data_IF_095930790217
#
_entry.id   IF_095930790217
#
_cell.length_a   1.000
_cell.length_b   1.000
_cell.length_c   1.000
_cell.angle_alpha   90.00
_cell.angle_beta   90.00
_cell.angle_gamma   90.00
#
_symmetry.space_group_name_H-M   'P 1'
#
loop_
_entity.id
_entity.type
_entity.pdbx_description
1 polymer ?
#
# COMPACT_ATOMS: atom_id res chain seq x y z
N UNK A 1 17.06 18.21 -19.80
CA UNK A 1 16.47 18.31 -18.20
C UNK A 1 16.76 17.27 -17.20
N UNK A 2 17.96 16.77 -16.95
CA UNK A 2 17.89 15.81 -15.70
C UNK A 2 17.62 16.13 -14.63
N UNK A 3 16.73 15.94 -14.30
CA UNK A 3 16.31 16.26 -12.78
C UNK A 3 17.24 15.24 -11.78
N UNK A 4 18.08 15.91 -10.91
CA UNK A 4 18.60 15.19 -9.74
C UNK A 4 18.14 14.33 -8.98
N UNK A 5 18.42 12.85 -9.55
CA UNK A 5 18.50 11.63 -8.95
C UNK A 5 18.09 11.67 -7.25
N UNK A 6 18.48 12.75 -6.31
CA UNK A 6 18.72 12.55 -5.01
C UNK A 6 17.24 13.70 -4.76
N UNK A 7 16.98 14.26 -5.70
CA UNK A 7 15.69 15.23 -5.62
C UNK A 7 14.63 14.22 -5.27
N UNK A 8 14.91 13.56 -6.37
CA UNK A 8 13.48 12.16 -7.37
C UNK A 8 13.26 11.71 -5.55
N UNK A 9 14.02 11.27 -5.38
CA UNK A 9 14.56 9.69 -4.10
C UNK A 9 13.73 10.71 -3.00
N UNK A 10 14.24 11.71 -2.53
CA UNK A 10 13.78 12.53 -1.64
C UNK A 10 12.02 12.79 -1.53
N UNK A 11 11.56 13.08 -2.72
CA UNK A 11 10.21 13.37 -3.05
C UNK A 11 9.26 12.34 -3.16
N UNK A 12 9.91 10.98 -3.90
CA UNK A 12 9.05 9.35 -3.43
C UNK A 12 8.95 9.16 -1.82
N UNK A 13 9.70 9.14 -1.38
CA UNK A 13 10.00 8.90 0.69
C UNK A 13 8.97 9.41 0.83
N UNK A 14 9.26 11.31 0.68
CA UNK A 14 7.98 12.12 1.42
C UNK A 14 6.86 11.86 1.00
N UNK A 15 6.81 11.43 -0.55
CA UNK A 15 5.28 11.05 -1.03
C UNK A 15 4.55 9.95 -0.22
N UNK A 16 5.55 8.91 0.29
CA UNK A 16 5.41 7.66 0.51
C UNK A 16 4.72 7.25 1.92
N UNK A 17 5.51 8.27 2.91
CA UNK A 17 5.11 8.79 4.19
C UNK A 17 3.83 9.34 4.36
N UNK A 18 3.31 10.38 3.65
CA UNK A 18 2.31 11.52 3.42
C UNK A 18 1.14 10.49 3.38
N UNK A 19 1.49 9.25 2.36
CA UNK A 19 0.55 8.77 1.73
C UNK A 19 0.20 7.41 2.91
N UNK A 20 0.45 6.87 3.15
CA UNK A 20 0.88 6.24 4.37
C UNK A 20 0.44 6.60 5.68
N UNK A 21 0.56 7.88 6.13
CA UNK A 21 0.34 8.26 7.31
C UNK A 21 -1.19 8.50 6.89
N UNK A 22 -1.93 9.18 6.56
CA UNK A 22 -2.94 9.47 5.40
C UNK A 22 -4.25 8.15 5.92
N UNK A 23 -3.56 7.35 4.98
CA UNK A 23 -4.27 5.68 4.92
C UNK A 23 -4.40 5.30 6.36
N UNK A 24 -3.21 5.18 7.44
CA UNK A 24 -3.00 5.01 8.76
C UNK A 24 -4.26 5.66 9.79
N UNK A 25 -4.84 6.83 9.40
CA UNK A 25 -5.59 8.29 10.05
C UNK A 25 -6.91 7.78 9.56
N UNK A 26 -6.93 7.01 8.04
CA UNK A 26 -8.72 6.68 7.59
C UNK A 26 -9.26 5.38 8.44
N UNK A 27 -8.40 4.59 8.22
CA UNK A 27 -8.07 3.20 9.17
C UNK A 27 -8.85 3.58 10.86
N UNK A 28 -7.53 4.06 11.46
CA UNK A 28 -8.15 4.55 12.92
C UNK A 28 -9.35 5.80 13.26
N UNK A 29 -10.11 6.45 12.38
CA UNK A 29 -11.15 7.11 12.65
C UNK A 29 -12.21 6.25 11.72
N UNK A 30 -12.19 5.29 10.91
CA UNK A 30 -12.51 4.89 10.38
C UNK A 30 -13.48 3.26 11.43
N UNK A 31 -12.61 3.65 12.69
CA UNK A 31 -13.25 2.39 13.64
C UNK A 31 -12.81 0.67 13.51
N UNK A 32 -12.21 0.55 11.68
CA UNK A 32 -11.75 -0.42 11.42
C UNK A 32 -10.88 -1.04 12.18
N UNK A 33 -10.05 -0.23 12.82
CA UNK A 33 -8.71 -1.03 13.34
C UNK A 33 -8.71 -1.09 14.80
N UNK A 34 -9.21 -2.68 15.16
CA UNK A 34 -9.10 -2.59 16.67
C UNK A 34 -7.56 -1.90 17.86
N UNK A 35 -8.39 -0.73 18.16
CA UNK A 35 -6.69 0.08 19.27
C UNK A 35 -5.67 -0.80 19.80
N UNK A 36 -6.11 -2.43 20.30
CA UNK A 36 -5.49 -3.42 21.12
C UNK A 36 -4.43 -3.97 19.33
N UNK A 37 -4.68 -3.98 18.42
CA UNK A 37 -3.97 -4.54 17.22
C UNK A 37 -2.94 -3.55 16.76
N UNK A 38 -3.45 -2.54 16.79
CA UNK A 38 -2.99 -1.09 16.57
C UNK A 38 -1.38 -1.21 16.76
N UNK A 39 -0.50 -1.53 17.86
CA UNK A 39 0.54 -1.37 17.83
C UNK A 39 1.41 -2.85 17.22
N UNK A 40 0.63 -4.02 17.36
CA UNK A 40 0.85 -4.88 16.01
C UNK A 40 1.29 -4.93 14.86
N UNK A 41 0.49 -4.28 14.53
CA UNK A 41 -0.09 -3.85 13.00
C UNK A 41 1.25 -2.73 12.51
N UNK A 42 1.44 -2.14 13.36
CA UNK A 42 2.47 -0.25 13.17
C UNK A 42 4.20 -1.30 13.20
N UNK A 43 4.28 -2.61 14.34
CA UNK A 43 5.63 -3.28 14.20
C UNK A 43 5.78 -3.97 13.06
N UNK A 44 4.23 -4.91 12.55
CA UNK A 44 4.65 -5.45 11.22
C UNK A 44 5.08 -5.23 10.26
N UNK A 45 4.49 -3.27 10.17
CA UNK A 45 4.75 -2.28 9.12
C UNK A 45 6.09 -2.05 8.88
N UNK A 46 6.85 -1.69 10.31
CA UNK A 46 7.85 -0.91 10.50
C UNK A 46 9.00 -2.49 9.97
N UNK A 47 8.91 -3.64 10.33
CA UNK A 47 9.67 -4.80 9.84
C UNK A 47 9.35 -4.87 8.54
N UNK A 48 8.30 -4.57 7.71
CA UNK A 48 8.12 -5.00 6.62
C UNK A 48 9.13 -3.63 5.74
N UNK A 49 8.92 -2.57 6.25
CA UNK A 49 9.57 -1.28 5.84
C UNK A 49 11.49 -1.46 6.01
N UNK A 50 11.45 -1.83 6.78
CA UNK A 50 13.15 -2.11 7.07
C UNK A 50 13.53 -3.45 6.80
N UNK A 51 12.69 -4.44 6.30
CA UNK A 51 13.60 -5.74 5.26
C UNK A 51 13.19 -4.88 3.77
N UNK A 52 11.94 -4.53 3.50
CA UNK A 52 11.88 -4.24 1.95
C UNK A 52 13.04 -3.52 1.33
N UNK A 53 13.47 -2.35 2.33
CA UNK A 53 14.79 -1.04 1.59
C UNK A 53 15.93 -1.69 2.15
N UNK A 54 15.77 -3.04 3.16
CA UNK A 54 17.34 -3.43 2.94
C UNK A 54 17.76 -4.45 1.90
N UNK A 55 16.53 -5.61 1.36
CA UNK A 55 16.65 -6.17 0.28
C UNK A 55 16.65 -5.57 -0.79
N UNK A 56 16.19 -4.27 -1.29
CA UNK A 56 16.28 -3.26 -2.67
C UNK A 56 17.51 -2.88 -2.33
N UNK A 57 18.31 -2.13 -0.94
CA UNK A 57 19.38 -1.87 -1.42
C UNK A 57 20.46 -2.75 -1.43
N UNK A 58 20.39 -4.03 -1.29
CA UNK A 58 21.32 -5.47 -1.15
C UNK A 58 21.15 -5.68 -2.69
N UNK A 59 20.47 -5.42 -3.84
CA UNK A 59 19.52 -5.52 -5.17
C UNK A 59 20.37 -4.38 -5.36
N UNK A 60 20.01 -3.23 -5.14
CA UNK A 60 20.41 -1.96 -5.96
C UNK A 60 22.12 -2.06 -6.13
N UNK A 61 22.88 -2.18 -4.78
CA UNK A 61 24.35 -2.59 -5.59
C UNK A 61 24.86 -3.31 -6.15
N UNK A 62 24.36 -4.90 -6.72
CA UNK A 62 24.60 -5.96 -7.19
C UNK A 62 24.35 -5.27 -8.53
N UNK A 63 23.03 -4.84 -9.46
CA UNK A 63 22.83 -4.67 -10.34
C UNK A 63 22.90 -3.31 -11.32
N UNK A 64 22.78 -2.12 -10.59
CA UNK A 64 23.63 -0.91 -11.05
C UNK A 64 22.37 -0.47 -12.32
N UNK A 65 21.69 -0.64 -12.71
CA UNK A 65 20.60 -0.76 -13.97
C UNK A 65 19.11 -0.39 -13.30
N UNK A 66 19.05 0.77 -13.43
CA UNK A 66 17.67 1.25 -13.12
C UNK A 66 16.70 0.38 -13.20
N UNK A 67 16.64 -0.28 -15.24
CA UNK A 67 15.81 -1.07 -15.17
C UNK A 67 14.95 -2.53 -14.84
N UNK A 68 16.00 -2.87 -13.70
CA UNK A 68 16.05 -3.89 -13.38
C UNK A 68 14.97 -3.58 -11.90
N UNK A 69 15.34 -2.62 -11.48
CA UNK A 69 14.53 -2.15 -9.95
C UNK A 69 13.45 -1.87 -10.41
N UNK A 70 12.94 -0.98 -11.98
CA UNK A 70 11.63 -0.45 -12.44
C UNK A 70 10.55 -2.02 -12.37
N UNK A 71 11.43 -3.03 -13.04
CA UNK A 71 10.80 -4.63 -13.17
C UNK A 71 10.18 -5.18 -11.69
N UNK A 72 11.08 -4.96 -10.75
CA UNK A 72 10.68 -5.11 -9.43
C UNK A 72 9.60 -4.77 -8.95
N UNK A 73 9.75 -3.45 -8.80
CA UNK A 73 8.07 -2.63 -8.22
C UNK A 73 6.75 -2.24 -9.04
N UNK A 74 7.19 -3.00 -10.57
CA UNK A 74 6.64 -3.11 -11.06
C UNK A 74 5.37 -4.64 -11.03
N UNK A 75 6.57 -5.57 -10.89
CA UNK A 75 5.61 -6.75 -10.41
C UNK A 75 4.72 -6.58 -9.29
N UNK A 76 5.76 -6.13 -8.19
CA UNK A 76 4.71 -6.22 -7.00
C UNK A 76 3.65 -5.15 -6.51
N UNK A 77 3.34 -3.89 -7.57
CA UNK A 77 1.81 -3.27 -7.85
C UNK A 77 1.26 -4.30 -8.80
N UNK A 78 1.35 -4.86 -9.43
CA UNK A 78 0.43 -5.70 -10.49
C UNK A 78 0.11 -6.38 -9.15
N UNK A 79 0.76 -7.42 -8.65
CA UNK A 79 0.42 -8.47 -7.54
C UNK A 79 -0.27 -8.28 -6.65
N UNK A 80 -0.05 -6.55 -6.21
CA UNK A 80 -1.32 -6.13 -5.35
C UNK A 80 -2.31 -5.72 -5.36
N UNK A 81 -2.19 -4.87 -7.19
CA UNK A 81 -3.51 -4.92 -7.76
C UNK A 81 -4.65 -6.06 -7.63
N UNK A 82 -3.60 -7.18 -8.23
CA UNK A 82 -4.60 -8.50 -8.49
C UNK A 82 -5.33 -8.92 -7.27
N UNK A 83 -4.46 -9.15 -6.18
CA UNK A 83 -4.97 -9.55 -4.68
C UNK A 83 -6.28 -8.56 -4.25
N UNK A 84 -5.45 -7.16 -4.19
CA UNK A 84 -6.81 -6.41 -3.62
C UNK A 84 -8.09 -6.23 -4.71
N UNK A 85 -7.90 -5.95 -5.84
CA UNK A 85 -9.03 -6.19 -6.83
C UNK A 85 -9.96 -7.63 -6.26
N UNK A 86 -9.28 -9.23 -6.10
CA UNK A 86 -9.82 -10.21 -5.86
C UNK A 86 -10.71 -10.26 -4.38
N UNK A 87 -10.39 -9.30 -3.53
CA UNK A 87 -10.83 -9.50 -2.49
C UNK A 87 -12.23 -8.62 -2.26
N UNK A 88 -12.11 -7.31 -2.89
CA UNK A 88 -13.38 -6.21 -3.32
C UNK A 88 -14.50 -7.08 -4.22
N UNK A 89 -14.01 -8.14 -5.12
CA UNK A 89 -14.59 -8.37 -6.17
C UNK A 89 -15.55 -9.54 -4.85
N UNK A 90 -14.96 -10.75 -4.08
CA UNK A 90 -15.15 -11.45 -3.12
C UNK A 90 -16.25 -10.93 -2.69
N UNK A 91 -15.70 -9.58 -1.96
CA UNK A 91 -16.90 -9.22 -0.87
C UNK A 91 -18.17 -8.72 -1.35
N UNK A 92 -18.04 -8.56 -2.76
CA UNK A 92 -19.19 -7.91 -3.18
C UNK A 92 -20.08 -9.13 -3.09
N UNK A 93 -19.47 -10.25 -3.76
CA UNK A 93 -20.52 -11.27 -4.46
C UNK A 93 -20.95 -11.89 -2.90
N UNK A 94 -20.24 -11.76 -2.17
CA UNK A 94 -20.56 -12.31 -0.83
C UNK A 94 -21.84 -11.58 0.22
N UNK A 95 -21.73 -10.59 -0.53
CA UNK A 95 -22.78 -9.16 0.19
C UNK A 95 -23.95 -9.21 -0.67
N UNK A 96 -23.95 -9.71 -2.20
CA UNK A 96 -24.90 -9.92 -2.96
C UNK A 96 -25.56 -11.30 -2.74
N UNK A 97 -24.92 -12.46 -2.54
CA UNK A 97 -25.37 -13.31 -1.76
C UNK A 97 -26.41 -13.36 -0.97
N UNK A 98 -26.10 -12.45 0.19
CA UNK A 98 -26.30 -12.07 1.41
C UNK A 98 -27.38 -11.53 1.62
N UNK A 99 -28.19 -10.78 0.87
CA UNK A 99 -29.31 -9.77 0.54
C UNK A 99 -28.39 -8.73 1.49
N UNK A 100 -26.83 -8.67 1.67
CA UNK A 100 -26.73 -7.57 2.43
C UNK A 100 -26.75 -6.04 1.18
N UNK A 101 -26.91 -4.89 2.64
CA UNK A 101 -26.96 -3.48 1.73
C UNK A 101 -25.61 -3.39 0.69
N UNK A 102 -25.27 -3.14 -0.04
CA UNK A 102 -23.99 -2.18 -1.16
C UNK A 102 -23.38 -1.31 -0.17
N UNK A 103 -23.88 -0.41 0.77
CA UNK A 103 -23.20 0.61 1.43
C UNK A 103 -23.76 1.55 0.12
N UNK A 104 -24.32 1.37 -1.01
CA UNK A 104 -25.00 2.03 -1.86
C UNK A 104 -25.66 3.45 -1.00
N UNK A 105 -25.69 4.47 -0.58
CA UNK A 105 -26.36 5.21 -0.41
C UNK A 105 -27.01 6.17 -1.20
N UNK A 106 -28.64 6.30 -1.32
CA UNK A 106 -29.10 6.70 -2.07
C UNK A 106 -28.42 8.38 -2.02
N UNK A 107 -28.25 8.89 -3.28
CA UNK A 107 -27.85 10.31 -3.30
C UNK A 107 -28.89 11.28 -2.72
N UNK A 108 -30.37 10.95 -2.61
CA UNK A 108 -31.18 11.47 -1.89
C UNK A 108 -31.30 10.94 -0.79
N UNK A 109 -30.86 11.12 0.16
CA UNK A 109 -31.82 11.63 1.53
C UNK A 109 -31.88 13.37 1.43
#
# INVERSE_FOLDING_TARGET
MGVLVPVVTATTSALLLTTSSSSSLQFAVGGLLPWDWGVAFFIMGLLGALFGTAVIARIAINKKRYSVLLFLIGTLFSISLVISGFHGLFTIILLALNRGYMGFSSPCN
#
